data_IF_672451880205
#
_entry.id   IF_672451880205
#
_cell.length_a   1.000
_cell.length_b   1.000
_cell.length_c   1.000
_cell.angle_alpha   90.00
_cell.angle_beta   90.00
_cell.angle_gamma   90.00
#
_symmetry.space_group_name_H-M   'P 1'
#
loop_
_entity.id
_entity.type
_entity.pdbx_description
1 polymer ?
#
# COMPACT_ATOMS: atom_id res chain seq x y z
N UNK A 1 5.10 -28.51 25.52
CA UNK A 1 6.27 -28.86 25.47
C UNK A 1 6.46 -30.39 24.98
N UNK A 2 6.98 -30.56 24.10
CA UNK A 2 6.49 -31.33 22.71
C UNK A 2 6.51 -32.58 22.39
N UNK A 3 5.39 -33.14 21.18
CA UNK A 3 5.63 -34.18 20.05
C UNK A 3 6.54 -34.70 19.84
N UNK A 4 7.56 -35.72 19.08
CA UNK A 4 8.60 -36.03 18.66
C UNK A 4 8.01 -36.34 17.26
N UNK A 5 8.83 -36.52 16.20
CA UNK A 5 8.67 -36.46 15.03
C UNK A 5 9.32 -37.64 14.57
N UNK A 6 8.67 -38.65 13.78
CA UNK A 6 9.37 -39.80 13.46
C UNK A 6 9.93 -39.84 11.85
N UNK A 7 11.04 -39.31 12.04
CA UNK A 7 11.62 -39.44 10.51
C UNK A 7 12.13 -40.70 9.85
N UNK A 8 11.58 -41.53 8.56
CA UNK A 8 11.82 -42.49 8.14
C UNK A 8 13.48 -42.28 7.10
N UNK A 9 14.76 -42.68 7.93
CA UNK A 9 15.68 -42.74 7.47
C UNK A 9 15.93 -44.20 6.28
N UNK A 10 16.41 -43.57 5.19
CA UNK A 10 16.47 -44.42 3.77
C UNK A 10 17.73 -45.05 4.57
N UNK A 11 17.93 -46.78 4.02
CA UNK A 11 18.91 -47.31 4.22
C UNK A 11 19.81 -47.13 3.00
N UNK A 12 19.88 -46.72 2.03
CA UNK A 12 20.99 -45.95 0.92
C UNK A 12 21.59 -45.00 1.29
N UNK A 13 21.02 -44.28 2.22
CA UNK A 13 21.77 -42.91 2.33
C UNK A 13 23.14 -43.38 4.02
N UNK A 14 22.63 -44.25 4.35
CA UNK A 14 23.47 -44.61 5.41
C UNK A 14 25.45 -45.37 4.35
N UNK A 15 24.64 -46.11 3.65
CA UNK A 15 25.76 -46.69 2.74
C UNK A 15 27.07 -45.67 2.32
N UNK A 16 25.84 -44.60 1.89
CA UNK A 16 26.58 -43.27 1.00
C UNK A 16 27.54 -42.34 2.27
N UNK A 17 26.91 -42.73 3.59
CA UNK A 17 27.92 -41.94 4.35
C UNK A 17 28.90 -42.99 5.00
N UNK A 18 28.83 -44.36 4.95
CA UNK A 18 29.92 -45.13 5.07
C UNK A 18 30.90 -45.14 4.32
N UNK A 19 30.73 -45.08 3.05
CA UNK A 19 31.50 -44.81 1.76
C UNK A 19 32.35 -43.90 1.86
N UNK A 20 31.59 -42.36 2.04
CA UNK A 20 32.84 -41.27 2.96
C UNK A 20 33.86 -41.22 3.94
N UNK A 21 33.42 -42.32 5.06
CA UNK A 21 33.96 -42.53 5.81
C UNK A 21 34.75 -42.94 5.98
N UNK A 22 34.81 -44.32 4.74
CA UNK A 22 36.07 -44.89 4.73
C UNK A 22 37.08 -43.99 3.60
N UNK A 23 36.49 -42.99 2.38
CA UNK A 23 37.52 -42.07 1.75
C UNK A 23 38.24 -41.31 2.63
N UNK A 24 37.98 -40.98 3.59
CA UNK A 24 38.96 -40.08 4.37
C UNK A 24 39.31 -40.71 5.42
N UNK A 25 39.20 -42.16 5.90
CA UNK A 25 40.06 -42.74 6.38
C UNK A 25 41.02 -43.61 5.57
N UNK A 26 41.34 -43.86 4.70
CA UNK A 26 41.84 -44.46 3.61
C UNK A 26 43.19 -43.79 3.21
N UNK A 27 42.73 -41.84 3.01
CA UNK A 27 43.55 -41.04 2.59
C UNK A 27 44.57 -40.69 4.02
N UNK A 28 44.06 -41.32 4.77
CA UNK A 28 45.76 -40.80 6.22
C UNK A 28 46.49 -42.17 6.42
N UNK A 29 46.59 -43.06 5.39
CA UNK A 29 47.29 -44.44 6.24
C UNK A 29 47.78 -45.01 4.88
N UNK A 30 49.32 -44.49 4.40
CA UNK A 30 50.24 -45.05 3.53
C UNK A 30 50.27 -45.41 2.69
N UNK A 31 51.17 -45.08 1.58
CA UNK A 31 51.43 -45.23 0.08
C UNK A 31 51.48 -46.16 -0.81
N UNK A 32 51.08 -46.51 -1.17
CA UNK A 32 51.41 -47.31 -3.02
C UNK A 32 51.42 -46.71 -4.42
N UNK A 33 52.07 -46.56 -4.90
CA UNK A 33 52.56 -46.34 -6.37
C UNK A 33 51.18 -46.89 -7.24
N UNK A 34 50.88 -45.77 -7.94
CA UNK A 34 49.78 -46.43 -9.07
C UNK A 34 49.38 -45.21 -9.97
N UNK A 35 49.93 -45.38 -10.94
CA UNK A 35 49.65 -44.10 -12.23
C UNK A 35 47.77 -43.88 -12.06
N UNK A 36 47.47 -43.03 -12.08
CA UNK A 36 45.81 -42.48 -12.01
C UNK A 36 45.12 -42.17 -13.24
N UNK A 37 44.43 -42.28 -14.09
CA UNK A 37 43.88 -42.10 -15.66
C UNK A 37 42.83 -41.09 -15.11
N UNK A 38 42.56 -40.05 -14.96
CA UNK A 38 42.01 -39.54 -14.33
C UNK A 38 40.78 -38.90 -15.35
N UNK A 39 40.90 -39.02 -17.16
CA UNK A 39 40.03 -39.28 -17.70
C UNK A 39 38.52 -40.19 -17.21
N UNK A 40 39.20 -41.76 -17.10
CA UNK A 40 38.25 -42.65 -16.83
C UNK A 40 37.30 -42.26 -15.74
N UNK A 41 37.65 -41.56 -14.49
CA UNK A 41 36.89 -41.14 -13.46
C UNK A 41 35.90 -40.32 -13.72
N UNK A 42 36.73 -39.34 -14.71
CA UNK A 42 35.57 -37.96 -14.82
C UNK A 42 34.16 -38.40 -15.94
N UNK A 43 34.89 -39.24 -17.41
CA UNK A 43 33.66 -40.07 -17.86
C UNK A 43 32.71 -41.11 -17.25
N UNK A 44 33.24 -41.63 -16.21
CA UNK A 44 31.75 -42.40 -15.40
C UNK A 44 31.64 -41.25 -14.86
N UNK A 45 32.14 -40.55 -13.81
CA UNK A 45 30.87 -40.09 -13.07
C UNK A 45 29.80 -39.24 -13.92
N UNK A 46 30.17 -38.28 -15.02
CA UNK A 46 29.31 -37.60 -16.15
C UNK A 46 28.16 -38.92 -16.35
N UNK A 47 28.33 -40.23 -16.73
CA UNK A 47 27.28 -41.04 -16.87
C UNK A 47 26.76 -41.60 -15.96
N UNK A 48 27.24 -41.74 -14.43
CA UNK A 48 26.39 -41.97 -13.19
C UNK A 48 25.48 -40.88 -13.21
N UNK A 49 25.50 -39.59 -13.17
CA UNK A 49 25.18 -38.09 -13.24
C UNK A 49 23.82 -37.89 -13.93
N UNK A 50 23.66 -38.71 -15.52
CA UNK A 50 23.00 -38.89 -16.25
C UNK A 50 21.70 -39.80 -15.91
N UNK A 51 22.51 -40.77 -15.04
CA UNK A 51 21.52 -41.68 -15.15
C UNK A 51 20.45 -41.40 -13.57
N UNK A 52 21.14 -41.34 -12.56
CA UNK A 52 20.59 -40.36 -11.27
C UNK A 52 19.97 -38.85 -11.70
N UNK A 53 19.85 -38.18 -12.78
CA UNK A 53 18.87 -37.47 -13.30
C UNK A 53 17.71 -37.86 -13.88
N UNK A 54 17.82 -38.88 -14.69
CA UNK A 54 16.91 -39.80 -15.42
C UNK A 54 15.99 -40.47 -14.67
N UNK A 55 16.24 -40.86 -13.77
CA UNK A 55 15.93 -41.47 -12.69
C UNK A 55 15.01 -41.06 -11.51
N UNK A 56 15.38 -39.96 -10.53
CA UNK A 56 14.75 -38.59 -10.32
C UNK A 56 13.49 -38.11 -11.21
N UNK A 57 13.72 -37.40 -12.43
CA UNK A 57 12.46 -37.29 -13.78
C UNK A 57 11.98 -38.58 -13.57
N UNK A 58 11.89 -39.51 -13.93
CA UNK A 58 10.89 -40.83 -13.89
C UNK A 58 10.23 -40.99 -12.26
N UNK A 59 11.13 -40.69 -11.66
CA UNK A 59 10.45 -40.98 -10.18
C UNK A 59 9.17 -39.87 -10.10
N UNK A 60 9.71 -38.46 -10.43
CA UNK A 60 9.25 -37.20 -10.25
C UNK A 60 7.34 -37.18 -11.64
N UNK A 61 7.43 -38.04 -12.36
CA UNK A 61 6.73 -37.97 -13.41
C UNK A 61 5.68 -39.72 -12.99
N UNK A 62 6.04 -40.36 -12.25
CA UNK A 62 5.13 -41.03 -11.05
C UNK A 62 4.65 -40.85 -10.10
N UNK A 63 5.33 -40.01 -9.39
CA UNK A 63 4.42 -39.49 -8.12
C UNK A 63 3.27 -38.66 -8.81
N UNK A 64 3.54 -37.81 -9.94
CA UNK A 64 2.58 -36.60 -10.64
C UNK A 64 1.40 -37.30 -10.74
N UNK A 65 1.71 -38.57 -12.08
CA UNK A 65 0.88 -39.24 -12.29
C UNK A 65 -0.23 -40.27 -10.93
N UNK A 66 0.37 -40.41 -10.00
CA UNK A 66 -0.42 -40.75 -8.28
C UNK A 66 -1.35 -39.88 -8.35
N UNK A 67 -0.90 -38.82 -8.13
CA UNK A 67 -1.48 -37.42 -7.25
C UNK A 67 -2.42 -37.10 -7.76
N UNK A 68 -2.63 -37.36 -9.55
CA UNK A 68 -3.51 -36.53 -10.35
C UNK A 68 -4.74 -38.17 -10.55
N UNK A 69 -3.88 -39.42 -10.17
CA UNK A 69 -5.62 -40.69 -10.33
C UNK A 69 -5.86 -40.57 -8.95
N UNK A 70 -5.41 -39.56 -7.66
CA UNK A 70 -6.21 -39.77 -6.58
C UNK A 70 -7.05 -38.58 -6.71
N UNK A 71 -6.49 -37.55 -7.19
CA UNK A 71 -7.58 -36.10 -7.06
C UNK A 71 -8.89 -36.53 -8.15
N UNK A 72 -8.54 -37.28 -9.22
CA UNK A 72 -9.69 -38.17 -9.91
C UNK A 72 -10.59 -38.98 -9.29
N UNK A 73 -10.37 -40.03 -8.21
CA UNK A 73 -11.14 -40.40 -7.48
C UNK A 73 -11.78 -39.78 -6.62
N UNK A 74 -11.36 -38.54 -6.17
CA UNK A 74 -11.62 -37.58 -4.92
C UNK A 74 -13.24 -37.10 -5.51
N UNK A 75 -12.96 -36.56 -7.02
CA UNK A 75 -13.84 -36.02 -7.83
C UNK A 75 -14.89 -36.76 -7.84
N UNK A 76 -15.01 -38.41 -8.07
CA UNK A 76 -15.87 -39.09 -8.51
C UNK A 76 -17.32 -39.93 -7.07
N UNK A 77 -16.84 -39.09 -6.12
CA UNK A 77 -17.53 -39.85 -4.49
C UNK A 77 -18.34 -39.07 -4.51
N UNK A 78 -18.67 -37.30 -4.95
CA UNK A 78 -19.27 -36.35 -4.53
C UNK A 78 -20.57 -36.03 -5.30
N UNK A 79 -20.89 -37.01 -6.41
CA UNK A 79 -21.99 -36.65 -6.89
C UNK A 79 -23.56 -37.10 -6.37
N UNK A 80 -23.46 -37.51 -5.39
CA UNK A 80 -24.65 -38.45 -4.56
C UNK A 80 -24.89 -37.79 -3.02
N UNK A 81 -24.91 -36.70 -3.06
CA UNK A 81 -25.92 -35.69 -2.30
C UNK A 81 -26.33 -34.90 -2.46
N UNK A 82 -27.51 -34.82 -3.62
CA UNK A 82 -28.53 -33.39 -3.55
C UNK A 82 -29.41 -33.78 -2.85
N UNK A 83 -29.28 -32.97 -1.22
CA UNK A 83 -30.16 -32.42 -0.33
C UNK A 83 -30.02 -31.18 -0.35
N UNK A 84 -31.33 -30.94 -0.67
CA UNK A 84 -31.86 -29.24 -0.89
C UNK A 84 -31.48 -28.93 0.58
N UNK A 85 -30.79 -27.99 0.79
CA UNK A 85 -30.49 -26.62 1.78
C UNK A 85 -30.70 -25.46 1.19
N UNK A 86 -32.73 -25.15 1.10
CA UNK A 86 -33.31 -24.00 0.55
C UNK A 86 -33.04 -23.60 2.08
N UNK A 87 -31.64 -23.24 2.87
CA UNK A 87 -31.40 -22.21 4.31
C UNK A 87 -30.81 -21.28 3.27
N UNK A 88 -31.43 -19.90 2.86
CA UNK A 88 -30.82 -18.89 2.81
C UNK A 88 -29.58 -18.43 3.82
N UNK A 89 -28.46 -18.76 2.82
CA UNK A 89 -27.15 -18.97 3.54
C UNK A 89 -27.31 -17.09 4.12
N UNK A 90 -27.51 -16.77 6.05
CA UNK A 90 -27.60 -15.49 6.38
C UNK A 90 -26.63 -14.44 5.69
N UNK A 91 -26.77 -13.21 4.88
CA UNK A 91 -25.36 -12.56 4.32
C UNK A 91 -25.00 -11.84 5.39
N UNK A 92 -23.55 -11.90 5.13
CA UNK A 92 -22.64 -11.64 6.40
C UNK A 92 -22.66 -10.30 6.67
N UNK A 93 -22.27 -9.94 8.10
CA UNK A 93 -22.34 -8.40 8.37
C UNK A 93 -21.26 -7.65 7.36
N UNK A 94 -21.15 -6.40 7.20
CA UNK A 94 -20.63 -5.43 6.08
C UNK A 94 -19.31 -5.59 7.27
N UNK A 95 -18.07 -5.78 6.77
CA UNK A 95 -16.59 -5.36 7.29
C UNK A 95 -16.19 -4.02 7.27
N UNK A 96 -16.93 -2.67 7.87
CA UNK A 96 -15.98 -1.46 7.66
C UNK A 96 -14.87 -1.68 7.79
N UNK A 97 -13.72 -0.93 6.69
CA UNK A 97 -12.51 -0.69 7.05
C UNK A 97 -12.19 0.64 6.98
N UNK A 98 -11.84 1.04 8.15
CA UNK A 98 -10.93 2.47 8.51
C UNK A 98 -10.05 2.79 8.17
N UNK A 99 -9.36 4.15 8.02
CA UNK A 99 -8.18 4.00 8.10
C UNK A 99 -7.70 4.79 10.03
N UNK A 100 -6.82 4.81 10.21
CA UNK A 100 -6.17 5.26 11.64
C UNK A 100 -6.34 6.37 11.74
N UNK A 101 -6.26 6.64 12.86
CA UNK A 101 -6.50 7.89 13.69
C UNK A 101 -5.46 9.06 12.96
N UNK A 102 -4.61 9.41 12.54
CA UNK A 102 -3.57 9.76 12.02
C UNK A 102 -3.07 9.98 10.51
N UNK A 103 -4.56 9.26 10.20
CA UNK A 103 -4.89 9.53 8.94
C UNK A 103 -5.60 11.00 8.07
N UNK A 104 -5.03 11.48 7.07
CA UNK A 104 -5.93 12.69 6.63
C UNK A 104 -6.75 12.08 5.72
N UNK A 105 -6.72 11.01 5.26
CA UNK A 105 -7.85 10.28 4.53
C UNK A 105 -9.22 9.50 5.33
N UNK A 106 -9.01 9.33 6.74
CA UNK A 106 -9.75 9.38 7.84
C UNK A 106 -10.40 10.70 7.39
N UNK A 107 -9.32 11.59 8.21
CA UNK A 107 -9.92 13.11 8.49
C UNK A 107 -11.09 13.70 7.38
N UNK A 108 -10.18 13.47 5.97
CA UNK A 108 -11.20 13.81 5.29
C UNK A 108 -12.72 13.13 4.93
N UNK A 109 -12.63 12.02 5.11
CA UNK A 109 -13.75 11.32 4.95
C UNK A 109 -14.68 11.87 5.99
N UNK A 110 -14.19 11.21 7.69
CA UNK A 110 -15.03 11.32 8.38
C UNK A 110 -15.99 12.89 8.93
N UNK A 111 -14.65 13.52 8.32
CA UNK A 111 -15.57 15.20 8.67
C UNK A 111 -16.35 15.67 6.96
N UNK A 112 -16.83 14.62 6.73
CA UNK A 112 -17.52 14.60 5.31
C UNK A 112 -19.01 13.86 4.87
N UNK A 113 -19.06 12.90 5.83
CA UNK A 113 -19.85 11.80 6.32
C UNK A 113 -20.74 11.90 7.44
N UNK A 114 -21.88 12.47 7.49
CA UNK A 114 -23.38 12.86 8.39
C UNK A 114 -24.52 12.14 7.96
N UNK A 115 -25.33 12.17 9.58
CA UNK A 115 -26.64 11.76 8.98
C UNK A 115 -27.05 13.07 9.20
N UNK A 116 -26.81 13.82 8.45
CA UNK A 116 -27.49 15.25 8.89
C UNK A 116 -27.27 15.84 10.28
N UNK A 117 -26.70 15.11 11.78
CA UNK A 117 -27.22 15.80 12.81
C UNK A 117 -25.62 15.29 13.42
N UNK A 118 -24.65 14.26 13.12
CA UNK A 118 -23.71 13.97 13.62
C UNK A 118 -22.76 13.73 12.32
N UNK A 119 -21.21 13.79 12.69
CA UNK A 119 -20.23 13.46 11.78
C UNK A 119 -19.58 12.24 12.11
N UNK A 120 -19.24 11.11 11.35
CA UNK A 120 -18.47 10.53 11.72
C UNK A 120 -17.02 11.11 12.88
N UNK A 121 -16.51 12.12 12.17
CA UNK A 121 -15.41 12.77 13.00
C UNK A 121 -16.44 14.40 13.08
N UNK A 122 -16.62 14.95 15.05
CA UNK A 122 -16.53 15.74 15.28
C UNK A 122 -15.64 16.26 16.62
N UNK A 123 -16.59 17.47 16.87
CA UNK A 123 -15.77 17.90 17.92
C UNK A 123 -16.47 18.62 18.95
N UNK A 124 -16.61 17.36 20.61
CA UNK A 124 -17.72 17.73 20.91
C UNK A 124 -16.62 17.84 22.62
N UNK A 125 -17.16 19.03 22.80
CA UNK A 125 -16.64 20.39 24.25
C UNK A 125 -14.79 20.49 24.05
N UNK A 126 -14.69 20.83 22.22
CA UNK A 126 -13.35 20.94 22.24
C UNK A 126 -12.47 19.49 21.96
N UNK A 127 -12.87 18.53 22.27
CA UNK A 127 -12.32 16.85 21.66
C UNK A 127 -12.82 16.39 20.85
N UNK A 128 -11.60 15.98 19.83
CA UNK A 128 -12.47 14.90 18.45
C UNK A 128 -12.92 13.51 19.05
N UNK A 129 -14.29 13.41 18.65
CA UNK A 129 -14.86 11.64 18.39
C UNK A 129 -15.23 11.30 17.72
N UNK A 130 -14.83 10.03 17.48
CA UNK A 130 -15.03 9.13 15.97
C UNK A 130 -15.93 8.38 16.40
N UNK A 131 -17.36 8.53 15.54
CA UNK A 131 -18.63 8.07 15.68
C UNK A 131 -18.32 6.71 14.91
N UNK A 132 -17.37 6.44 14.28
CA UNK A 132 -17.39 5.39 13.66
C UNK A 132 -17.55 3.73 14.68
N UNK A 133 -18.24 2.51 13.69
CA UNK A 133 -18.31 1.29 14.40
C UNK A 133 -16.97 0.86 15.44
N UNK A 134 -17.36 0.12 16.38
CA UNK A 134 -16.14 -0.47 17.39
C UNK A 134 -16.01 -2.08 16.60
N UNK A 135 -16.64 -2.38 15.96
CA UNK A 135 -16.10 -3.86 15.08
C UNK A 135 -15.36 -2.81 13.66
N UNK A 136 -14.86 -2.03 13.31
CA UNK A 136 -14.10 -1.10 12.41
C UNK A 136 -12.63 -2.02 12.28
N UNK A 137 -12.77 -2.37 11.16
CA UNK A 137 -11.17 -3.05 10.90
C UNK A 137 -10.21 -1.92 10.40
N UNK A 138 -9.69 -1.39 11.48
CA UNK A 138 -8.40 -0.42 10.90
C UNK A 138 -7.39 -0.49 10.71
N UNK A 139 -6.80 0.10 9.46
CA UNK A 139 -5.82 -0.13 8.85
C UNK A 139 -4.95 1.33 8.63
N UNK A 140 -3.63 0.86 8.67
CA UNK A 140 -2.42 2.47 8.67
C UNK A 140 -2.32 2.73 6.95
N UNK A 141 -2.56 1.94 6.39
CA UNK A 141 -2.02 2.41 4.89
C UNK A 141 -2.89 2.21 3.94
N UNK A 142 -2.90 3.20 2.90
CA UNK A 142 -3.73 3.34 1.32
C UNK A 142 -3.85 1.86 0.93
N UNK A 143 -2.60 1.03 0.78
CA UNK A 143 -2.48 -0.37 0.60
C UNK A 143 -3.39 -1.42 0.98
N UNK A 144 -3.03 -1.53 2.72
CA UNK A 144 -3.89 -2.01 3.01
C UNK A 144 -5.40 -1.95 3.58
N UNK A 145 -5.82 -0.83 3.31
CA UNK A 145 -7.21 -0.59 2.78
C UNK A 145 -7.67 -1.41 1.36
N UNK A 146 -7.00 -1.13 0.61
CA UNK A 146 -7.19 -1.60 -0.90
C UNK A 146 -7.13 -3.21 -0.26
N UNK A 147 -5.88 -3.81 -0.42
CA UNK A 147 -5.90 -5.32 -0.28
C UNK A 147 -7.41 -5.99 0.87
N UNK A 148 -7.36 -5.37 1.70
CA UNK A 148 -8.41 -5.67 2.67
C UNK A 148 -9.64 -5.96 1.74
N UNK A 149 -10.18 -4.69 1.38
CA UNK A 149 -11.21 -4.43 0.66
C UNK A 149 -11.18 -5.24 -0.77
N UNK A 150 -10.52 -6.06 -1.73
CA UNK A 150 -10.30 -6.44 -2.57
C UNK A 150 -10.29 -7.86 -2.29
N UNK A 151 -9.76 -8.45 -0.99
CA UNK A 151 -10.00 -9.74 0.20
C UNK A 151 -11.40 -10.49 0.26
N UNK A 152 -12.74 -8.85 0.51
CA UNK A 152 -13.30 -9.65 1.81
C UNK A 152 -14.74 -9.20 0.79
N UNK A 153 -15.39 -9.73 0.25
CA UNK A 153 -16.82 -9.50 -0.75
C UNK A 153 -17.81 -8.53 0.12
N UNK A 154 -17.40 -8.69 1.46
CA UNK A 154 -18.69 -7.82 2.19
C UNK A 154 -17.56 -6.47 2.98
N UNK A 155 -16.32 -6.46 2.81
CA UNK A 155 -16.14 -4.91 3.05
C UNK A 155 -16.44 -3.83 2.38
N UNK A 156 -16.14 -2.59 2.88
CA UNK A 156 -16.41 -1.09 2.41
C UNK A 156 -15.22 -0.90 3.23
N UNK A 157 -14.51 -0.24 2.31
CA UNK A 157 -13.67 1.28 2.56
C UNK A 157 -13.39 2.56 1.90
N UNK A 158 -12.48 3.11 2.33
CA UNK A 158 -12.09 4.31 2.07
C UNK A 158 -10.64 4.92 1.41
N UNK A 159 -10.49 5.17 -0.47
CA UNK A 159 -8.81 5.43 -0.10
C UNK A 159 -8.71 6.86 -1.67
N UNK A 160 -7.78 6.71 -1.39
CA UNK A 160 -7.20 8.36 -2.39
C UNK A 160 -7.86 7.59 -3.35
N UNK A 161 -8.31 8.56 -4.49
CA UNK A 161 -8.91 8.10 -5.73
C UNK A 161 -8.03 7.76 -7.20
N UNK A 162 -6.10 8.59 -6.95
CA UNK A 162 -5.45 8.20 -7.46
C UNK A 162 -5.17 6.79 -7.01
N UNK A 163 -5.00 6.08 -5.74
CA UNK A 163 -4.76 4.54 -5.53
C UNK A 163 -5.72 3.36 -6.02
N UNK A 164 -7.17 4.17 -6.65
CA UNK A 164 -7.60 2.78 -6.43
C UNK A 164 -7.12 1.94 -8.17
N UNK A 165 -7.50 0.54 -8.43
CA UNK A 165 -7.41 -0.10 -8.87
C UNK A 165 -8.48 -0.98 -9.46
N UNK A 166 -8.04 -2.24 -10.22
CA UNK A 166 -9.30 -3.08 -10.95
C UNK A 166 -9.48 -4.04 -9.96
N UNK A 167 -8.65 -4.25 -8.46
CA UNK A 167 -9.29 -5.20 -7.56
C UNK A 167 -9.97 -4.67 -6.73
N UNK A 168 -10.53 -3.53 -7.09
CA UNK A 168 -12.23 -2.73 -5.98
C UNK A 168 -13.19 -1.78 -6.78
N UNK A 169 -14.37 -2.08 -6.66
CA UNK A 169 -15.43 -1.12 -7.10
C UNK A 169 -15.54 0.27 -6.73
N UNK A 170 -15.35 1.28 -7.54
CA UNK A 170 -15.62 2.43 -6.47
C UNK A 170 -17.38 2.65 -6.96
N UNK A 171 -18.23 2.81 -5.23
CA UNK A 171 -18.88 3.51 -5.25
C UNK A 171 -18.96 5.02 -5.84
N UNK A 172 -20.47 5.26 -6.32
CA UNK A 172 -20.75 6.41 -5.98
C UNK A 172 -21.12 7.46 -5.00
N UNK A 173 -21.22 8.46 -4.81
CA UNK A 173 -21.71 9.16 -3.23
C UNK A 173 -22.39 10.61 -3.65
N UNK A 174 -23.96 10.17 -3.48
CA UNK A 174 -24.86 10.92 -3.89
C UNK A 174 -25.55 10.93 -5.55
N UNK A 175 -25.36 9.85 -6.69
CA UNK A 175 -25.40 10.02 -7.55
C UNK A 175 -23.98 10.16 -8.13
N UNK A 176 -23.32 10.81 -7.21
CA UNK A 176 -21.79 11.14 -8.17
C UNK A 176 -20.72 10.45 -7.97
N UNK A 177 -19.86 10.03 -9.19
CA UNK A 177 -18.24 9.43 -9.66
C UNK A 177 -17.75 10.08 -8.83
N UNK A 178 -16.27 9.89 -8.00
CA UNK A 178 -15.43 10.95 -8.16
C UNK A 178 -14.82 10.78 -9.76
N UNK A 179 -13.85 11.94 -9.99
CA UNK A 179 -13.32 12.27 -11.36
C UNK A 179 -12.66 13.52 -10.98
N UNK A 180 -11.36 13.97 -11.86
CA UNK A 180 -11.73 15.79 -11.88
C UNK A 180 -12.22 16.37 -12.06
N UNK A 181 -13.05 15.82 -12.94
CA UNK A 181 -14.32 16.51 -13.27
C UNK A 181 -15.27 17.11 -12.39
N UNK A 182 -15.63 16.33 -11.24
CA UNK A 182 -16.38 15.84 -10.47
C UNK A 182 -15.87 16.40 -8.80
N UNK A 183 -14.66 16.73 -8.97
CA UNK A 183 -14.02 17.54 -7.63
C UNK A 183 -14.00 18.89 -8.17
N UNK A 184 -13.45 19.43 -9.43
CA UNK A 184 -12.97 20.48 -9.44
C UNK A 184 -14.46 21.87 -9.32
N UNK A 185 -15.79 20.84 -10.17
CA UNK A 185 -17.11 21.63 -10.07
C UNK A 185 -17.34 21.67 -8.53
N UNK A 186 -17.07 20.72 -7.82
CA UNK A 186 -17.66 20.29 -6.44
C UNK A 186 -18.56 19.65 -6.19
N UNK A 187 -19.18 18.73 -7.00
CA UNK A 187 -20.25 17.98 -7.02
C UNK A 187 -19.74 16.80 -6.26
N UNK A 188 -18.70 16.15 -6.58
CA UNK A 188 -18.35 15.19 -5.38
C UNK A 188 -17.87 16.11 -3.82
N UNK A 189 -18.48 15.53 -2.87
CA UNK A 189 -18.51 16.41 -1.49
C UNK A 189 -16.50 15.52 -1.00
N UNK A 190 -16.35 14.22 -1.13
CA UNK A 190 -15.57 13.91 -0.27
C UNK A 190 -14.32 14.27 -1.03
N UNK A 191 -13.74 15.06 -0.85
CA UNK A 191 -12.13 15.20 -1.37
C UNK A 191 -11.58 16.33 -0.10
N UNK A 192 -10.52 16.29 -0.81
CA UNK A 192 -9.41 17.27 0.10
C UNK A 192 -7.70 17.42 -0.37
N UNK A 193 -7.04 18.48 0.22
CA UNK A 193 -5.92 19.04 -0.37
C UNK A 193 -4.84 18.03 0.04
N UNK A 194 -4.02 17.84 -1.02
CA UNK A 194 -2.79 17.59 -0.41
C UNK A 194 -1.94 18.19 -0.29
N UNK A 195 -1.20 18.68 1.41
CA UNK A 195 -0.56 19.67 1.73
C UNK A 195 0.79 19.51 1.64
N UNK A 196 1.25 20.11 1.21
CA UNK A 196 3.17 19.98 1.37
C UNK A 196 3.44 21.15 2.24
N UNK A 197 4.31 20.94 3.36
CA UNK A 197 4.60 21.51 4.60
C UNK A 197 6.10 21.72 5.39
N UNK A 198 6.06 22.99 5.95
CA UNK A 198 7.32 22.80 6.52
C UNK A 198 7.17 23.98 7.58
N UNK A 199 8.54 23.46 9.08
CA UNK A 199 7.95 24.68 9.77
C UNK A 199 8.39 26.34 9.57
N UNK A 200 7.56 27.12 10.31
CA UNK A 200 7.16 28.50 10.27
C UNK A 200 8.45 28.77 10.78
N UNK A 201 8.95 30.30 9.87
CA UNK A 201 9.92 30.71 10.87
C UNK A 201 11.48 30.09 10.89
N UNK A 202 11.91 28.61 10.48
CA UNK A 202 13.28 28.25 10.19
C UNK A 202 13.68 28.33 8.73
N UNK A 203 14.69 28.65 8.90
CA UNK A 203 15.29 29.13 7.47
C UNK A 203 15.63 27.44 6.93
N UNK A 204 14.88 27.00 5.76
CA UNK A 204 15.46 25.44 4.87
C UNK A 204 16.79 25.60 4.70
N UNK A 205 17.86 24.30 4.67
CA UNK A 205 18.73 24.32 3.73
C UNK A 205 18.58 24.54 2.54
N UNK A 206 19.81 24.52 1.66
CA UNK A 206 19.50 24.98 0.19
C UNK A 206 19.01 23.84 -0.72
N UNK A 207 19.60 22.50 -0.24
CA UNK A 207 18.80 21.33 -0.85
C UNK A 207 17.36 21.07 -0.52
N UNK A 208 16.85 21.42 0.56
CA UNK A 208 15.28 21.06 0.81
C UNK A 208 14.32 22.78 -0.03
N UNK A 209 15.19 23.67 0.46
CA UNK A 209 14.66 25.12 -0.53
C UNK A 209 14.60 24.88 -1.53
N UNK A 210 14.90 24.63 -2.34
CA UNK A 210 15.29 24.34 -4.31
C UNK A 210 14.48 23.16 -4.34
N UNK A 211 14.08 21.98 -3.82
CA UNK A 211 12.93 21.41 -3.70
C UNK A 211 11.85 21.61 -3.32
N UNK A 212 11.58 22.23 -2.39
CA UNK A 212 10.89 23.00 -2.12
C UNK A 212 10.01 23.82 -3.05
N UNK A 213 11.36 24.62 -4.01
CA UNK A 213 10.68 25.46 -5.21
C UNK A 213 10.31 24.58 -6.53
N UNK A 214 10.60 23.38 -6.52
CA UNK A 214 10.21 22.66 -7.13
C UNK A 214 8.81 21.99 -7.47
N UNK A 215 8.80 21.78 -5.62
CA UNK A 215 7.24 21.39 -5.70
C UNK A 215 5.94 22.35 -5.44
N UNK A 216 6.89 23.84 -5.62
CA UNK A 216 5.69 24.56 -5.76
C UNK A 216 5.95 25.27 -7.12
N UNK A 217 6.64 24.71 -7.82
CA UNK A 217 6.39 24.84 -9.61
C UNK A 217 5.44 24.08 -10.59
N UNK A 218 5.65 24.82 -12.14
CA UNK A 218 4.96 23.89 -12.72
C UNK A 218 5.20 22.61 -13.00
N UNK A 219 6.65 22.43 -12.43
CA UNK A 219 7.37 21.31 -12.47
C UNK A 219 6.46 19.68 -11.44
N UNK A 220 5.68 20.27 -10.84
CA UNK A 220 4.73 18.97 -10.02
C UNK A 220 3.78 18.60 -10.92
N UNK A 221 3.28 19.59 -11.96
CA UNK A 221 1.84 19.21 -12.90
C UNK A 221 1.69 17.43 -13.32
N UNK A 222 3.06 17.32 -13.94
CA UNK A 222 2.73 16.27 -14.50
C UNK A 222 3.05 14.72 -13.69
N UNK A 223 3.61 15.00 -12.51
CA UNK A 223 3.98 13.81 -11.19
C UNK A 223 2.28 13.73 -10.78
N UNK A 224 1.86 15.44 -10.33
CA UNK A 224 0.49 15.10 -10.09
C UNK A 224 -0.62 14.29 -10.64
N UNK A 225 -0.48 14.91 -12.07
CA UNK A 225 -1.19 13.83 -13.68
C UNK A 225 -1.13 12.57 -12.96
N UNK A 226 0.21 11.78 -13.20
CA UNK A 226 0.97 10.53 -12.89
C UNK A 226 0.21 9.87 -12.00
N UNK A 227 -0.05 10.66 -10.69
CA UNK A 227 -0.15 10.15 -9.16
C UNK A 227 -1.60 9.91 -9.12
N UNK A 228 -2.93 10.34 -10.22
CA UNK A 228 -3.91 10.25 -10.14
C UNK A 228 -4.88 11.62 -8.97
N UNK A 229 -4.40 12.41 -8.76
CA UNK A 229 -4.15 13.75 -7.78
C UNK A 229 -4.49 15.16 -9.24
N UNK A 230 -5.24 15.95 -8.63
CA UNK A 230 -5.72 16.94 -9.44
C UNK A 230 -4.79 18.43 -9.26
N UNK A 231 -3.72 18.63 -10.25
CA UNK A 231 -2.95 19.51 -10.08
C UNK A 231 -3.72 20.62 -9.11
N UNK A 232 -3.36 21.91 -8.56
CA UNK A 232 -4.06 23.16 -8.15
C UNK A 232 -2.83 24.39 -8.80
N UNK A 233 -3.33 24.87 -10.27
CA UNK A 233 -2.89 25.53 -10.69
C UNK A 233 -3.20 27.12 -10.15
N UNK A 234 -4.59 27.33 -9.44
CA UNK A 234 -5.16 28.79 -9.27
C UNK A 234 -4.61 28.94 -7.88
N UNK A 235 -3.90 30.28 -7.96
CA UNK A 235 -3.22 30.02 -6.35
C UNK A 235 -3.92 30.57 -5.66
N UNK A 236 -5.15 30.71 -5.66
CA UNK A 236 -6.26 31.37 -4.23
C UNK A 236 -6.46 29.75 -3.80
N UNK A 237 -6.87 28.50 -4.60
CA UNK A 237 -6.86 27.00 -4.01
C UNK A 237 -5.68 26.69 -3.46
N UNK A 238 -4.24 27.30 -3.97
CA UNK A 238 -3.05 26.51 -3.35
C UNK A 238 -2.72 27.20 -1.88
N UNK A 239 -3.36 28.31 -1.60
CA UNK A 239 -3.19 28.98 -0.17
C UNK A 239 -4.43 28.16 0.85
N UNK A 240 -4.26 28.08 1.77
CA UNK A 240 -5.08 28.21 2.92
C UNK A 240 -6.47 29.09 2.85
N UNK A 241 -7.32 28.33 3.20
CA UNK A 241 -8.48 29.43 3.36
C UNK A 241 -8.38 31.13 3.86
N UNK A 242 -7.80 32.28 3.77
CA UNK A 242 -7.89 33.73 3.83
C UNK A 242 -6.70 33.98 4.46
N UNK A 243 -5.52 32.89 3.87
CA UNK A 243 -4.49 33.61 3.22
C UNK A 243 -4.16 33.83 2.13
N UNK A 244 -2.85 34.35 1.86
CA UNK A 244 -2.11 35.07 0.34
C UNK A 244 -2.47 34.18 -0.51
N UNK A 245 -2.72 34.54 -1.83
CA UNK A 245 -2.59 33.43 -2.90
C UNK A 245 -1.62 32.94 -3.16
N UNK A 246 -1.00 31.53 -3.51
CA UNK A 246 0.49 31.04 -3.39
C UNK A 246 0.18 30.89 -4.94
N UNK A 247 1.46 31.45 -6.20
CA UNK A 247 1.15 31.86 -7.06
C UNK A 247 2.12 30.37 -7.74
N UNK A 248 2.09 29.63 -9.13
CA UNK A 248 2.66 28.67 -9.42
C UNK A 248 3.69 29.47 -10.07
N UNK A 249 4.89 29.36 -10.26
CA UNK A 249 6.15 29.42 -10.85
C UNK A 249 6.82 28.36 -11.41
N UNK A 250 7.60 28.68 -12.65
CA UNK A 250 8.18 27.93 -13.31
C UNK A 250 10.13 27.03 -12.39
N UNK A 251 10.30 26.19 -12.47
CA UNK A 251 11.04 25.77 -12.02
C UNK A 251 12.58 26.09 -12.56
N UNK A 252 13.28 26.94 -12.08
CA UNK A 252 14.82 27.02 -12.62
C UNK A 252 15.62 26.29 -12.06
N UNK A 253 16.40 25.09 -12.73
CA UNK A 253 17.33 24.02 -12.48
C UNK A 253 18.68 25.39 -12.18
N UNK A 254 18.99 24.75 -10.75
CA UNK A 254 20.70 25.62 -10.69
C UNK A 254 21.58 24.34 -11.49
N UNK A 255 22.97 25.38 -11.43
CA UNK A 255 23.95 24.80 -11.88
C UNK A 255 24.75 23.69 -11.67
N UNK A 256 24.65 23.23 -10.49
CA UNK A 256 25.12 22.25 -9.45
C UNK A 256 23.93 21.64 -8.28
N UNK A 257 23.45 20.27 -8.03
CA UNK A 257 22.35 19.68 -7.19
C UNK A 257 23.06 20.64 -5.58
N UNK A 258 22.07 21.47 -5.30
CA UNK A 258 22.69 22.17 -3.92
C UNK A 258 23.00 21.22 -2.44
N UNK A 259 24.10 21.64 -2.07
CA UNK A 259 24.80 21.06 -1.18
C UNK A 259 24.00 20.57 -0.34
N UNK A 260 24.41 20.24 0.86
CA UNK A 260 23.48 19.55 2.20
C UNK A 260 23.26 18.34 2.74
N UNK A 261 22.87 17.98 3.57
CA UNK A 261 22.15 16.87 4.36
C UNK A 261 21.29 16.04 2.98
N UNK A 262 20.35 14.70 3.05
CA UNK A 262 19.07 14.29 2.32
C UNK A 262 18.04 15.39 3.47
N UNK A 263 16.68 15.55 2.23
CA UNK A 263 15.54 15.91 2.49
C UNK A 263 15.17 14.92 3.50
N UNK A 264 14.59 15.31 4.43
CA UNK A 264 13.07 14.23 5.38
C UNK A 264 11.94 14.86 5.34
N UNK A 265 11.48 13.69 4.23
CA UNK A 265 10.33 13.62 3.89
C UNK A 265 9.36 12.52 5.06
N UNK A 266 8.64 13.10 5.36
CA UNK A 266 7.42 12.66 6.26
C UNK A 266 5.86 12.85 5.87
N UNK A 267 5.07 11.78 6.33
CA UNK A 267 3.45 12.16 6.44
C UNK A 267 2.68 11.25 5.35
N UNK A 268 1.55 11.62 4.98
CA UNK A 268 0.82 10.64 4.54
C UNK A 268 0.74 9.94 3.45
N UNK A 269 0.61 8.64 3.82
CA UNK A 269 0.65 7.33 2.60
C UNK A 269 -0.29 7.31 1.29
N UNK A 270 -1.23 8.02 1.47
CA UNK A 270 -1.77 8.55 -0.02
C UNK A 270 -1.28 9.80 -1.12
N UNK A 271 0.19 10.36 -0.02
CA UNK A 271 0.97 11.53 -1.33
C UNK A 271 1.98 10.42 -1.29
N UNK A 272 2.05 9.16 -1.74
CA UNK A 272 3.30 8.20 -1.86
C UNK A 272 3.62 8.03 -3.64
N UNK A 273 2.25 7.98 -4.27
CA UNK A 273 2.55 7.97 -5.95
C UNK A 273 3.27 9.58 -6.28
N UNK A 274 2.69 10.53 -5.85
CA UNK A 274 2.94 12.12 -5.98
C UNK A 274 4.77 12.60 -5.27
N UNK A 275 4.75 12.14 -4.39
CA UNK A 275 5.98 12.55 -3.93
C UNK A 275 7.11 11.88 -4.16
N UNK A 276 7.08 10.71 -4.76
CA UNK A 276 7.86 9.38 -5.25
C UNK A 276 8.26 9.66 -6.39
N UNK A 277 7.12 9.60 -7.55
CA UNK A 277 7.05 10.84 -8.58
C UNK A 277 8.87 12.23 -8.62
N UNK A 278 7.80 12.97 -7.57
CA UNK A 278 8.22 14.37 -7.55
C UNK A 278 9.58 14.15 -7.36
N UNK A 279 9.74 13.43 -6.22
CA UNK A 279 11.40 13.04 -5.79
C UNK A 279 12.60 13.07 -6.82
N UNK A 280 11.93 11.30 -7.71
CA UNK A 280 12.60 10.71 -8.82
C UNK A 280 12.67 12.08 -9.68
N UNK A 281 11.59 12.61 -10.40
CA UNK A 281 12.10 14.16 -11.30
C UNK A 281 13.12 14.91 -10.90
N UNK A 282 12.98 15.41 -9.63
CA UNK A 282 13.71 16.35 -9.10
C UNK A 282 15.34 15.54 -9.66
N UNK A 283 15.48 14.14 -8.65
CA UNK A 283 17.04 13.95 -8.71
C UNK A 283 17.44 13.59 -10.65
N UNK A 284 16.40 13.03 -11.19
CA UNK A 284 16.46 13.23 -12.27
C UNK A 284 17.39 14.42 -12.98
N UNK A 285 16.72 15.74 -12.67
CA UNK A 285 17.08 16.62 -13.50
C UNK A 285 18.60 16.71 -12.91
N UNK A 286 19.42 16.29 -11.98
CA UNK A 286 20.71 16.56 -11.21
C UNK A 286 21.45 15.35 -11.84
N UNK A 287 20.89 14.23 -12.87
CA UNK A 287 21.45 12.82 -12.63
C UNK A 287 22.30 12.05 -11.89
N UNK A 288 21.16 11.79 -10.82
CA UNK A 288 21.54 11.38 -9.50
C UNK A 288 20.30 10.54 -8.50
N UNK A 289 20.60 9.67 -8.59
CA UNK A 289 19.51 8.85 -7.39
C UNK A 289 18.81 9.09 -6.56
N UNK A 290 17.15 9.43 -6.40
CA UNK A 290 16.65 10.03 -5.33
C UNK A 290 17.31 9.35 -4.19
N UNK A 291 17.29 8.58 -3.96
CA UNK A 291 17.76 7.68 -2.37
C UNK A 291 18.54 8.46 -2.11
N UNK A 292 19.68 8.96 -3.23
CA UNK A 292 21.25 10.32 -2.15
C UNK A 292 20.64 11.84 -1.89
N UNK A 293 19.27 11.88 -1.91
CA UNK A 293 18.82 13.45 -2.07
C UNK A 293 18.02 13.40 -0.95
N UNK A 294 16.98 12.10 -0.78
CA UNK A 294 16.02 11.97 0.43
C UNK A 294 15.68 11.02 1.28
N UNK A 295 15.39 10.86 2.69
CA UNK A 295 14.94 10.09 3.24
C UNK A 295 13.50 9.97 3.63
N UNK A 296 12.94 9.13 2.41
CA UNK A 296 11.25 9.20 2.75
C UNK A 296 10.55 8.19 3.52
N UNK A 297 9.74 8.66 4.78
CA UNK A 297 9.13 7.30 5.36
C UNK A 297 7.91 7.63 5.44
N UNK A 298 6.39 7.15 4.90
CA UNK A 298 5.68 7.24 4.85
C UNK A 298 4.47 6.49 5.79
N UNK A 299 3.76 7.38 6.80
CA UNK A 299 3.15 6.95 7.98
C UNK A 299 1.99 7.29 8.10
N UNK A 300 1.55 8.17 8.08
CA UNK A 300 0.23 8.96 8.43
C UNK A 300 0.26 10.96 8.08
N UNK A 301 -0.55 11.34 8.01
CA UNK A 301 -0.38 12.78 7.72
C UNK A 301 -0.30 13.48 9.03
N UNK A 302 -0.34 13.22 10.77
CA UNK A 302 -0.35 13.84 11.81
C UNK A 302 1.40 12.74 12.28
N UNK A 303 1.98 12.40 11.37
CA UNK A 303 3.68 11.52 11.54
C UNK A 303 3.81 13.29 11.11
N UNK A 304 3.74 13.62 9.34
CA UNK A 304 4.04 14.54 8.80
C UNK A 304 4.43 15.85 9.65
N UNK A 305 3.08 15.86 10.23
CA UNK A 305 2.86 17.36 10.95
C UNK A 305 3.56 17.13 11.96
N UNK A 306 3.76 16.54 13.01
CA UNK A 306 4.91 16.59 13.96
C UNK A 306 6.39 16.45 13.41
N UNK A 307 6.67 15.80 12.43
CA UNK A 307 8.14 15.83 11.96
C UNK A 307 8.21 17.47 11.53
N UNK A 308 7.26 17.77 10.91
CA UNK A 308 7.67 19.63 10.77
C UNK A 308 7.62 20.55 12.22
N UNK A 309 6.62 19.95 12.65
CA UNK A 309 6.76 20.91 14.23
C UNK A 309 8.17 20.78 15.40
N UNK A 310 8.86 19.37 14.93
CA UNK A 310 10.12 19.44 15.61
C UNK A 310 11.45 19.19 14.65
N UNK A 311 10.64 19.81 13.43
CA UNK A 311 12.42 20.38 12.98
C UNK A 311 13.02 21.74 13.20
N UNK A 312 14.39 21.32 13.31
CA UNK A 312 15.17 22.13 14.13
C UNK A 312 16.43 22.25 12.98
N UNK A 313 16.76 21.60 11.80
CA UNK A 313 17.81 21.41 10.98
C UNK A 313 17.50 22.40 9.10
N UNK A 314 15.64 22.66 9.50
CA UNK A 314 15.30 23.02 8.37
C UNK A 314 15.35 22.27 6.82
N UNK A 315 15.95 21.06 7.24
CA UNK A 315 15.57 19.60 5.86
C UNK A 315 14.33 18.87 5.76
N UNK A 316 13.27 19.28 6.87
CA UNK A 316 12.28 18.51 6.90
C UNK A 316 11.03 19.03 5.99
N UNK A 317 10.16 18.35 5.39
CA UNK A 317 9.24 18.83 4.66
C UNK A 317 8.15 17.53 5.36
N UNK A 318 6.87 17.89 5.41
CA UNK A 318 5.24 17.10 6.00
C UNK A 318 4.97 16.87 4.36
N UNK A 319 4.35 16.39 4.64
CA UNK A 319 3.29 15.88 3.84
C UNK A 319 1.70 15.37 4.91
N UNK A 320 0.81 16.21 4.50
CA UNK A 320 -0.75 16.12 4.95
C UNK A 320 -1.49 15.61 3.50
N UNK A 321 -2.52 14.83 3.90
CA UNK A 321 -3.60 14.75 3.20
C UNK A 321 -5.19 15.18 3.47
N UNK A 322 -5.03 15.96 4.26
CA UNK A 322 -6.06 16.64 4.77
C UNK A 322 -5.29 18.20 5.13
N UNK A 323 -6.40 19.08 5.50
CA UNK A 323 -6.21 20.64 5.66
C UNK A 323 -5.38 20.55 6.63
N UNK A 324 -4.57 21.74 6.66
CA UNK A 324 -3.58 22.05 7.17
C UNK A 324 -3.59 23.48 7.86
N UNK A 325 -4.24 23.90 8.78
CA UNK A 325 -4.35 25.45 9.41
C UNK A 325 -3.68 25.27 11.03
N UNK A 326 -2.05 25.52 11.31
CA UNK A 326 -1.19 25.76 12.26
C UNK A 326 -0.45 26.89 12.05
N UNK A 327 -0.60 27.48 12.97
CA UNK A 327 0.07 28.99 13.00
C UNK A 327 1.96 28.71 13.00
N UNK A 328 2.28 27.32 13.35
CA UNK A 328 4.08 27.31 13.12
C UNK A 328 4.10 26.71 12.09
N UNK A 329 3.12 26.50 10.96
CA UNK A 329 4.14 25.63 10.19
C UNK A 329 3.59 26.74 8.16
N UNK A 330 4.14 26.96 7.75
CA UNK A 330 4.38 26.87 6.47
C UNK A 330 3.73 25.92 5.33
N UNK A 331 2.60 26.26 4.40
CA UNK A 331 2.17 24.96 3.83
C UNK A 331 1.28 25.57 2.25
N UNK A 332 1.18 24.73 1.77
CA UNK A 332 0.54 24.93 -0.22
C UNK A 332 -0.10 23.62 -0.31
N UNK A 333 -1.23 23.89 -0.86
CA UNK A 333 -1.97 22.72 -1.30
C UNK A 333 -1.39 22.64 -2.94
N UNK A 334 -0.94 21.21 -2.94
CA UNK A 334 -0.44 20.96 -4.37
C UNK A 334 -1.55 20.07 -5.17
N UNK A 335 -2.21 19.59 -4.50
CA UNK A 335 -3.40 18.70 -5.21
C UNK A 335 -4.44 18.79 -4.58
N UNK A 336 -5.33 18.94 -5.46
CA UNK A 336 -6.53 18.50 -4.80
C UNK A 336 -6.85 16.70 -4.79
N UNK A 337 -7.28 15.77 -4.30
CA UNK A 337 -8.05 14.33 -4.03
C UNK A 337 -9.47 14.09 -3.51
N UNK A 338 -9.49 13.61 -4.38
CA UNK A 338 -11.05 12.81 -4.19
C UNK A 338 -10.48 11.45 -3.10
N UNK A 339 -11.60 11.52 -2.15
CA UNK A 339 -11.19 9.97 -1.26
C UNK A 339 -12.64 9.00 -2.06
N UNK A 340 -12.30 7.73 -2.49
CA UNK A 340 -13.10 7.19 -3.71
C UNK A 340 -13.62 6.06 -2.26
N UNK A 341 -15.01 5.85 -2.27
CA UNK A 341 -15.14 5.10 -1.05
C UNK A 341 -15.49 3.46 -2.43
N UNK A 342 -14.49 2.49 -1.83
CA UNK A 342 -14.46 1.28 -2.36
C UNK A 342 -15.05 0.52 -1.75
N UNK A 343 -15.98 -1.00 -2.51
CA UNK A 343 -16.32 -1.86 -2.20
C UNK A 343 -15.64 -2.95 -2.93
N UNK A 344 -15.57 -4.56 -2.24
CA UNK A 344 -15.35 -5.73 -3.27
C UNK A 344 -15.95 -5.35 -5.04
N UNK A 345 -14.85 -5.96 -5.59
CA UNK A 345 -15.36 -6.13 -7.18
C UNK A 345 -16.64 -6.58 -7.71
N UNK A 346 -16.54 -7.81 -6.26
CA UNK A 346 -17.96 -8.97 -6.72
C UNK A 346 -18.93 -8.51 -5.36
N UNK A 347 -19.29 -7.36 -4.94
CA UNK A 347 -20.17 -6.88 -4.24
C UNK A 347 -21.30 -6.09 -5.21
N UNK A 348 -22.64 -6.80 -5.51
CA UNK A 348 -22.86 -6.76 -6.50
C UNK A 348 -24.36 -5.95 -5.73
N UNK A 349 -24.60 -5.44 -4.42
CA UNK A 349 -25.81 -5.32 -3.28
C UNK A 349 -25.92 -3.06 -3.71
N UNK A 350 -24.57 -2.92 -3.75
CA UNK A 350 -24.41 -1.60 -3.82
C UNK A 350 -23.91 -1.01 -5.23
N UNK A 351 -23.89 0.43 -5.29
CA UNK A 351 -23.14 0.92 -6.48
C UNK A 351 -22.96 2.56 -6.22
N UNK A 352 -24.09 2.73 -5.53
CA UNK A 352 -24.56 4.82 -5.33
C UNK A 352 -24.76 4.37 -3.56
N UNK A 353 -24.42 5.30 -2.96
CA UNK A 353 -24.69 5.37 -1.44
C UNK A 353 -24.95 7.13 -1.38
N UNK A 354 -26.00 7.58 -0.56
CA UNK A 354 -25.63 8.60 0.12
C UNK A 354 -25.32 8.82 1.30
N UNK A 355 -24.68 10.25 1.51
CA UNK A 355 -24.12 10.87 2.72
C UNK A 355 -24.61 10.07 3.91
N UNK A 356 -25.78 10.22 4.41
CA UNK A 356 -26.20 9.38 5.66
C UNK A 356 -26.51 7.63 5.03
N UNK A 357 -26.43 7.33 4.19
CA UNK A 357 -25.82 5.96 4.18
C UNK A 357 -24.61 5.32 4.70
N UNK A 358 -23.80 6.07 3.95
CA UNK A 358 -22.21 6.05 4.43
C UNK A 358 -22.16 6.14 6.24
N UNK A 359 -22.76 7.34 6.51
CA UNK A 359 -22.63 7.41 8.44
C UNK A 359 -23.58 6.35 8.32
N UNK A 360 -24.11 5.52 8.09
CA UNK A 360 -25.36 4.55 9.04
C UNK A 360 -24.34 3.61 9.23
N UNK A 361 -23.79 3.03 7.85
CA UNK A 361 -23.00 1.85 7.53
C UNK A 361 -21.57 1.77 8.19
N UNK A 362 -20.91 3.26 8.40
CA UNK A 362 -19.50 3.47 9.38
C UNK A 362 -20.15 3.66 10.68
N UNK A 363 -21.10 4.20 11.15
CA UNK A 363 -21.51 4.03 12.22
C UNK A 363 -21.75 2.85 13.49
N UNK A 364 -21.99 1.82 12.16
CA UNK A 364 -22.42 0.30 12.66
C UNK A 364 -24.02 0.14 12.78
N UNK A 365 -24.91 1.34 12.02
CA UNK A 365 -26.32 1.08 12.04
C UNK A 365 -27.33 0.48 11.43
N UNK A 366 -26.53 0.12 9.93
CA UNK A 366 -26.60 -0.73 9.08
C UNK A 366 -25.49 -1.30 9.05
N UNK A 367 -25.61 -2.75 9.54
CA UNK A 367 -24.83 -3.80 9.58
C UNK A 367 -24.94 -4.98 8.19
N UNK A 368 -25.45 -4.81 7.22
CA UNK A 368 -25.74 -5.31 5.69
C UNK A 368 -25.98 -4.72 4.29
N UNK A 369 -25.81 -5.09 3.43
CA UNK A 369 -26.00 -4.19 2.46
C UNK A 369 -27.16 -4.53 1.84
N UNK A 370 -27.85 -5.05 1.94
CA UNK A 370 -29.07 -5.52 2.08
C UNK A 370 -30.70 -4.59 2.48
N UNK A 371 -29.64 -3.87 4.04
CA UNK A 371 -30.28 -3.17 4.17
C UNK A 371 -30.21 -1.59 3.64
N UNK A 372 -29.43 -1.29 2.71
CA UNK A 372 -29.25 0.06 2.34
C UNK A 372 -30.66 0.06 1.42
N UNK A 373 -31.34 1.12 1.35
CA UNK A 373 -32.74 0.98 0.56
C UNK A 373 -32.73 2.59 -0.67
#
# INVERSE_FOLDING_TARGET
>A
MPVGVFIFYNRKTAELLIFFAFYIFFTFRKGFEGSWDGEKAVSYSRTKEKEIKHEKENMKMKTKKILTLVLAAALAVTSLFSLASCGGASEKNITVVVREQGSGTREAFDTNVTDGTHFLEEKVDGKKVYNSTKTAVEQTKTGTVLSKVASDEYAIGYISLGSVNDTVKVLKVNGVLPSEETVLDGTYKIQRPFVVMTKHGITLTERAADFMAYLKSDALKAHAESAGCIYLADPAKRANEGADPIAVTTFTKQATLPAGEKIVIRGSTSMEKLITAAAKGYADLYGVNAADIFDIQLEGSSVGRKAVEDDTTGNTIGLSSAAVKQDNVDSFNACLDAVAVIVNVKNDKVSDLTIHQLYDIFSGKITKFDEVK
#
